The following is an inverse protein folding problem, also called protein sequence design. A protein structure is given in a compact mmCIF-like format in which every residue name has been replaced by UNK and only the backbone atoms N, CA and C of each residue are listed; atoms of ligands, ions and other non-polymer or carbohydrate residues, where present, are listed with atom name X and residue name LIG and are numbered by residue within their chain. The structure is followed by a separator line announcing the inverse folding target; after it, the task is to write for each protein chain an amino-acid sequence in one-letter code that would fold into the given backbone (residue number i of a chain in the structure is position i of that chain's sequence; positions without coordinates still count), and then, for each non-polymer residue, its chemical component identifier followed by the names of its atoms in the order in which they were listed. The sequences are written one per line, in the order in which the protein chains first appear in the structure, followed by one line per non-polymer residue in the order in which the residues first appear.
data_IF_097025192614
#
_entry.id   IF_097025192614
#
_cell.length_a   1.000
_cell.length_b   1.000
_cell.length_c   1.000
_cell.angle_alpha   90.00
_cell.angle_beta   90.00
_cell.angle_gamma   90.00
#
_symmetry.space_group_name_H-M   'P 1'
#
loop_
_entity.id
_entity.type
_entity.pdbx_description
1 polymer ?
#
# COMPACT_ATOMS: atom_id res chain seq x y z
N UNK A 1 30.56 -8.11 13.64
CA UNK A 1 29.51 -7.22 12.73
C UNK A 1 28.55 -8.08 12.21
N UNK A 2 27.57 -7.95 12.51
CA UNK A 2 26.32 -8.16 11.53
C UNK A 2 25.57 -7.17 10.47
N UNK A 3 25.12 -7.97 9.72
CA UNK A 3 24.53 -7.32 8.30
C UNK A 3 22.99 -7.22 8.12
N UNK A 4 22.54 -6.04 7.41
CA UNK A 4 20.62 -5.74 7.95
C UNK A 4 19.99 -6.69 8.66
N UNK A 5 20.57 -6.01 10.35
CA UNK A 5 20.16 -6.31 11.49
C UNK A 5 19.26 -5.35 11.45
N UNK A 6 17.77 -5.91 11.92
CA UNK A 6 16.64 -5.25 12.27
C UNK A 6 16.65 -3.85 13.34
N UNK A 7 15.74 -3.01 13.13
CA UNK A 7 15.89 -1.95 13.93
C UNK A 7 15.91 -2.41 15.52
N UNK A 8 14.66 -2.77 15.22
CA UNK A 8 13.98 -3.32 16.87
C UNK A 8 15.12 -4.30 17.50
N UNK A 9 15.86 -4.88 16.93
CA UNK A 9 16.62 -6.08 17.70
C UNK A 9 18.04 -5.48 17.80
N UNK A 10 18.41 -4.12 17.24
CA UNK A 10 19.87 -3.69 17.84
C UNK A 10 19.72 -3.46 19.11
N UNK A 11 21.16 -3.59 19.57
CA UNK A 11 21.32 -3.28 21.16
C UNK A 11 22.37 -2.15 21.10
N UNK A 12 22.88 -1.50 21.99
CA UNK A 12 23.71 -1.09 22.53
C UNK A 12 25.40 -1.69 22.63
N UNK A 13 26.15 -1.51 21.70
CA UNK A 13 27.63 -2.45 21.56
C UNK A 13 27.62 -3.62 19.92
N UNK A 14 26.19 -3.10 19.07
CA UNK A 14 26.45 -3.82 17.93
C UNK A 14 27.10 -3.01 17.16
N UNK A 15 27.96 -4.18 16.35
CA UNK A 15 28.51 -3.34 14.69
C UNK A 15 27.58 -3.84 13.63
N UNK A 16 27.29 -3.11 13.49
CA UNK A 16 26.31 -3.27 11.82
C UNK A 16 26.52 -2.55 10.39
N UNK A 17 26.45 -3.29 9.58
CA UNK A 17 26.81 -2.83 8.09
C UNK A 17 25.60 -3.48 7.32
N UNK A 18 24.37 -2.51 6.78
CA UNK A 18 23.08 -2.51 5.94
C UNK A 18 22.57 -1.58 5.59
N UNK A 19 21.57 -2.23 4.77
CA UNK A 19 20.82 -0.82 4.28
C UNK A 19 19.70 -0.87 5.10
N UNK A 20 19.10 0.57 4.83
CA UNK A 20 17.97 1.47 5.94
C UNK A 20 17.43 2.48 5.35
N UNK A 21 16.16 2.87 5.56
CA UNK A 21 15.85 3.93 5.00
C UNK A 21 16.33 5.41 5.96
N UNK A 22 16.94 6.43 4.62
CA UNK A 22 17.10 7.77 5.71
C UNK A 22 15.74 8.33 5.78
N UNK A 23 15.25 8.20 7.28
CA UNK A 23 14.02 8.66 7.67
C UNK A 23 14.07 10.59 7.73
N UNK A 24 15.07 10.83 8.26
CA UNK A 24 15.79 12.61 8.09
C UNK A 24 17.51 12.68 8.28
N UNK A 25 17.42 13.81 7.19
CA UNK A 25 18.44 14.17 7.51
C UNK A 25 19.07 15.79 7.85
N UNK A 26 19.90 15.90 9.09
CA UNK A 26 19.99 17.78 9.01
C UNK A 26 21.34 17.77 9.14
N UNK A 27 22.08 18.18 8.29
CA UNK A 27 23.75 18.51 8.34
C UNK A 27 23.45 19.45 9.07
N UNK A 28 24.88 19.35 10.25
CA UNK A 28 25.07 20.49 10.98
C UNK A 28 26.47 20.48 11.64
N UNK A 29 26.90 22.11 12.17
CA UNK A 29 28.22 22.20 13.00
C UNK A 29 28.11 22.64 14.17
N UNK A 30 28.98 21.53 14.74
CA UNK A 30 29.65 21.35 16.02
C UNK A 30 30.26 23.05 16.29
N UNK A 31 30.42 22.92 17.85
CA UNK A 31 30.68 24.43 18.62
C UNK A 31 32.65 23.88 18.29
N UNK A 32 33.18 23.12 17.67
CA UNK A 32 34.24 23.15 17.27
C UNK A 32 35.02 23.51 15.68
N UNK A 33 33.46 23.94 15.05
CA UNK A 33 33.48 24.01 13.75
C UNK A 33 33.63 22.90 12.73
N UNK A 34 33.56 21.62 13.49
CA UNK A 34 33.15 20.10 12.77
C UNK A 34 32.15 19.73 12.44
N UNK A 35 32.32 19.69 11.06
CA UNK A 35 30.32 19.20 10.12
C UNK A 35 30.19 17.72 10.73
N UNK A 36 28.83 17.76 10.75
CA UNK A 36 28.60 16.44 11.21
C UNK A 36 26.55 16.15 10.62
N UNK A 37 25.99 14.72 10.65
CA UNK A 37 25.09 15.08 10.51
C UNK A 37 23.91 14.13 10.90
N UNK A 38 22.91 14.72 11.72
CA UNK A 38 22.09 14.11 12.27
C UNK A 38 20.99 13.51 11.97
N UNK A 39 20.05 12.87 12.18
CA UNK A 39 18.87 12.22 11.52
C UNK A 39 18.37 10.94 12.09
N UNK A 40 17.66 10.63 10.98
CA UNK A 40 17.08 8.97 11.62
C UNK A 40 17.43 7.93 10.41
N UNK A 41 17.48 6.90 11.06
CA UNK A 41 17.27 5.50 9.70
C UNK A 41 15.93 4.78 10.60
N UNK A 42 15.16 4.24 9.36
CA UNK A 42 14.03 3.38 9.33
C UNK A 42 14.25 2.32 8.81
N UNK A 43 13.94 1.13 9.21
CA UNK A 43 12.96 -0.28 8.68
C UNK A 43 11.71 -0.36 9.03
N UNK A 44 11.41 -1.40 8.63
CA UNK A 44 10.14 -1.85 8.81
C UNK A 44 9.02 -2.53 10.62
N UNK A 45 10.54 -2.42 11.18
CA UNK A 45 10.81 -2.80 12.74
C UNK A 45 10.68 -1.71 13.34
N UNK A 46 11.59 -0.49 12.85
CA UNK A 46 11.01 0.52 13.60
C UNK A 46 12.11 1.90 13.40
N UNK A 47 12.60 2.72 14.03
CA UNK A 47 13.33 4.07 13.84
C UNK A 47 14.17 4.38 14.74
N UNK A 48 15.68 4.26 14.45
CA UNK A 48 16.70 4.73 15.23
C UNK A 48 17.32 5.76 14.68
N UNK A 49 18.00 6.93 15.58
CA UNK A 49 18.54 7.77 15.70
C UNK A 49 19.70 7.86 15.07
N UNK A 50 20.24 8.41 14.19
CA UNK A 50 21.46 8.39 13.42
C UNK A 50 22.55 9.57 13.91
N UNK A 51 23.86 9.63 13.89
CA UNK A 51 24.67 10.75 13.92
C UNK A 51 25.69 10.25 12.98
N UNK A 52 26.23 10.89 12.31
CA UNK A 52 27.79 10.99 11.74
C UNK A 52 28.58 11.63 11.86
N UNK A 53 30.07 11.83 13.03
CA UNK A 53 30.72 12.51 12.88
C UNK A 53 31.58 13.40 12.12
N UNK A 54 32.34 14.36 11.67
CA UNK A 54 33.27 14.49 10.71
C UNK A 54 32.77 14.60 9.00
N UNK A 55 31.51 14.26 9.09
CA UNK A 55 30.47 14.36 7.98
C UNK A 55 30.47 15.62 6.99
N UNK A 56 31.27 15.02 5.89
CA UNK A 56 31.03 16.47 4.46
C UNK A 56 30.92 15.69 3.31
N UNK A 57 30.02 14.90 3.45
CA UNK A 57 29.51 13.79 2.69
C UNK A 57 27.87 14.86 1.95
N UNK A 58 27.53 14.50 0.90
CA UNK A 58 26.50 14.74 0.24
C UNK A 58 24.86 15.07 0.44
N UNK A 59 24.60 13.92 1.63
CA UNK A 59 23.30 13.48 2.64
C UNK A 59 22.90 15.03 2.79
N UNK A 60 21.50 15.01 2.47
CA UNK A 60 20.85 16.56 3.19
C UNK A 60 19.14 16.03 3.44
N UNK A 61 18.18 16.65 3.43
CA UNK A 61 17.09 16.35 3.69
C UNK A 61 16.39 16.56 2.43
N UNK A 62 16.61 16.61 1.31
CA UNK A 62 16.53 16.34 -0.12
C UNK A 62 16.80 14.51 -0.38
N UNK A 63 17.28 14.27 0.88
CA UNK A 63 17.69 12.78 1.05
C UNK A 63 17.00 11.56 1.50
N UNK A 64 15.80 12.92 2.38
CA UNK A 64 15.08 11.62 2.96
C UNK A 64 14.41 10.99 2.10
N UNK A 65 13.80 9.54 3.24
CA UNK A 65 12.98 8.62 1.92
C UNK A 65 13.68 7.83 1.34
N UNK A 66 14.90 8.27 0.89
CA UNK A 66 16.06 7.26 0.52
C UNK A 66 16.58 6.37 0.90
N UNK A 67 17.24 4.93 0.65
CA UNK A 67 17.71 4.02 0.78
C UNK A 67 19.42 4.66 1.06
N UNK A 68 19.48 4.14 2.26
CA UNK A 68 21.42 4.73 2.15
C UNK A 68 21.74 3.13 2.86
N UNK A 69 23.12 3.18 2.09
CA UNK A 69 24.35 1.71 3.23
C UNK A 69 24.94 2.87 4.06
N UNK A 70 24.55 2.03 5.48
CA UNK A 70 25.75 2.43 6.47
C UNK A 70 26.49 1.34 7.27
N UNK A 71 27.47 1.76 7.66
CA UNK A 71 28.78 0.65 8.53
C UNK A 71 28.87 1.98 9.74
N UNK A 72 28.23 1.07 11.07
CA UNK A 72 28.78 1.99 11.85
C UNK A 72 28.25 1.04 13.50
N UNK A 73 28.11 1.63 14.47
CA UNK A 73 27.85 0.92 15.95
C UNK A 73 26.72 1.68 16.40
N UNK A 74 26.10 0.73 17.44
CA UNK A 74 24.71 0.79 18.50
C UNK A 74 25.70 2.05 19.62
N UNK A 75 24.98 2.70 20.03
CA UNK A 75 25.34 3.45 21.20
C UNK A 75 24.28 3.64 21.94
N UNK A 76 24.27 4.22 22.70
CA UNK A 76 23.47 5.15 24.07
C UNK A 76 23.88 6.60 24.26
N UNK A 77 22.70 7.41 23.96
CA UNK A 77 23.17 8.50 24.53
C UNK A 77 21.35 8.99 25.51
N UNK A 78 21.75 9.31 26.06
CA UNK A 78 20.87 10.08 27.11
C UNK A 78 19.95 8.80 27.61
N UNK A 79 20.32 7.68 27.24
CA UNK A 79 19.11 6.46 27.83
C UNK A 79 18.48 5.85 26.49
N UNK A 80 18.92 6.33 25.44
CA UNK A 80 18.49 6.10 23.92
C UNK A 80 19.09 5.45 23.28
N UNK A 81 18.89 4.49 22.27
CA UNK A 81 19.93 3.46 21.45
C UNK A 81 19.95 4.70 20.12
N UNK A 82 21.27 4.73 19.44
CA UNK A 82 21.82 5.75 18.79
C UNK A 82 22.58 5.17 17.97
N UNK A 83 22.63 5.14 16.36
CA UNK A 83 23.31 4.79 15.66
C UNK A 83 24.91 5.72 15.40
N UNK A 84 25.52 5.25 15.21
CA UNK A 84 26.90 6.34 14.86
C UNK A 84 27.39 5.28 13.55
N UNK A 85 27.45 6.13 12.46
CA UNK A 85 27.85 5.90 11.27
C UNK A 85 29.13 6.32 11.38
N UNK A 86 29.90 5.34 10.62
CA UNK A 86 31.11 5.33 10.35
C UNK A 86 31.28 5.76 8.73
N UNK A 87 30.67 5.26 8.18
CA UNK A 87 29.99 5.47 6.74
C UNK A 87 28.79 5.18 6.39
N UNK A 88 28.60 6.40 5.72
CA UNK A 88 27.03 6.39 5.12
C UNK A 88 27.49 6.62 3.48
N UNK A 89 26.01 5.92 2.79
CA UNK A 89 25.87 6.50 1.42
C UNK A 89 24.85 6.38 0.88
N UNK A 90 24.18 7.05 0.03
CA UNK A 90 23.11 6.37 -1.03
C UNK A 90 23.24 5.08 -1.43
N UNK A 91 22.21 4.38 -1.34
CA UNK A 91 22.30 2.84 -2.26
C UNK A 91 22.25 3.25 -3.74
N UNK A 92 23.17 2.44 -4.73
CA UNK A 92 23.14 2.41 -5.96
C UNK A 92 22.04 1.64 -6.31
N UNK A 93 22.11 1.61 -7.63
CA UNK A 93 21.14 0.63 -8.37
C UNK A 93 21.04 -1.04 -8.26
N UNK A 94 22.53 -1.30 -8.13
CA UNK A 94 23.05 -2.31 -8.13
C UNK A 94 23.21 -3.10 -6.88
N UNK A 95 23.01 -2.68 -6.02
CA UNK A 95 22.62 -2.79 -4.34
C UNK A 95 21.57 -3.63 -3.99
N UNK A 96 22.28 -5.21 -3.30
CA UNK A 96 21.35 -5.55 -2.98
C UNK A 96 20.48 -5.51 -2.14
N UNK A 97 19.54 -4.39 -1.96
CA UNK A 97 18.52 -3.64 -1.20
C UNK A 97 17.54 -4.94 -1.30
N UNK A 98 17.25 -5.76 -0.19
CA UNK A 98 15.87 -6.65 0.52
C UNK A 98 14.93 -5.28 0.61
N UNK A 99 14.18 -4.73 -0.25
CA UNK A 99 13.22 -3.66 0.26
C UNK A 99 11.82 -4.33 1.13
N UNK A 100 11.85 -5.91 0.79
CA UNK A 100 10.55 -6.47 2.17
C UNK A 100 11.24 -6.14 3.70
N UNK A 101 12.55 -6.01 3.63
CA UNK A 101 13.02 -6.06 4.94
C UNK A 101 13.33 -4.24 5.52
N UNK A 102 13.08 -3.25 4.93
CA UNK A 102 13.01 -1.74 5.16
C UNK A 102 11.32 -1.37 5.22
N UNK A 103 10.36 -1.43 4.51
CA UNK A 103 8.95 -1.22 4.53
C UNK A 103 8.15 -2.19 4.80
N UNK A 104 6.87 -2.01 5.29
CA UNK A 104 5.61 -3.32 5.54
C UNK A 104 5.47 -3.88 3.78
N UNK A 105 5.54 -4.70 3.79
CA UNK A 105 4.82 -5.78 2.64
C UNK A 105 3.83 -6.53 2.60
N UNK A 106 2.78 -6.79 1.96
CA UNK A 106 1.89 -7.86 1.91
C UNK A 106 2.47 -9.07 2.07
N UNK A 107 1.50 -9.50 3.53
CA UNK A 107 1.59 -11.25 4.01
C UNK A 107 1.31 -12.45 3.09
N UNK A 108 1.66 -12.21 1.50
CA UNK A 108 1.11 -13.29 1.00
C UNK A 108 1.97 -13.05 -0.70
N UNK A 109 2.19 -14.15 -1.56
CA UNK A 109 2.75 -14.14 -2.51
C UNK A 109 1.74 -14.27 -3.61
N UNK A 110 2.87 -12.34 -4.01
CA UNK A 110 1.77 -11.56 -4.82
C UNK A 110 2.07 -12.07 -6.48
N UNK A 111 2.70 -13.26 -6.63
CA UNK A 111 2.76 -14.20 -7.69
C UNK A 111 1.46 -14.97 -7.67
N UNK A 112 1.04 -15.83 -6.74
CA UNK A 112 0.29 -16.30 -6.75
C UNK A 112 -0.84 -15.56 -6.42
N UNK A 113 -1.37 -14.32 -5.89
CA UNK A 113 -2.27 -13.61 -6.10
C UNK A 113 -2.70 -12.99 -7.56
N UNK A 114 -1.43 -12.55 -8.15
CA UNK A 114 -1.72 -12.19 -9.49
C UNK A 114 -2.52 -13.09 -10.86
N UNK A 115 -2.21 -14.23 -10.27
CA UNK A 115 -2.39 -15.65 -10.85
C UNK A 115 -4.02 -15.93 -11.08
N UNK A 116 -3.99 -15.80 -9.40
CA UNK A 116 -5.47 -15.58 -8.76
C UNK A 116 -6.41 -15.18 -9.69
N UNK A 117 -6.52 -13.68 -9.80
CA UNK A 117 -7.19 -12.75 -10.18
C UNK A 117 -7.02 -13.01 -11.94
N UNK A 118 -6.00 -13.02 -12.20
CA UNK A 118 -6.30 -13.50 -13.79
C UNK A 118 -7.13 -14.92 -14.24
N UNK A 119 -6.73 -15.89 -13.34
CA UNK A 119 -7.88 -16.81 -12.84
C UNK A 119 -9.48 -16.47 -13.03
N UNK A 120 -9.58 -15.73 -12.34
CA UNK A 120 -11.01 -14.50 -12.17
C UNK A 120 -11.65 -14.17 -13.19
N UNK A 121 -10.70 -13.61 -13.76
CA UNK A 121 -11.13 -12.43 -15.11
C UNK A 121 -11.47 -13.85 -16.05
N UNK A 122 -10.57 -14.79 -16.59
CA UNK A 122 -10.67 -15.72 -17.23
C UNK A 122 -12.01 -16.37 -16.87
N UNK A 123 -12.39 -16.28 -15.92
CA UNK A 123 -13.60 -17.25 -15.78
C UNK A 123 -14.89 -16.72 -15.96
N UNK A 124 -15.07 -15.21 -15.96
CA UNK A 124 -15.69 -14.08 -16.25
C UNK A 124 -16.67 -14.82 -17.52
N UNK A 125 -18.15 -14.91 -17.82
CA UNK A 125 -19.14 -15.94 -18.65
C UNK A 125 -19.46 -14.80 -20.19
N UNK A 126 -19.41 -13.61 -19.37
CA UNK A 126 -19.54 -12.63 -20.68
C UNK A 126 -18.80 -12.14 -20.89
N UNK A 127 -18.41 -11.80 -22.74
CA UNK A 127 -17.26 -12.03 -23.37
C UNK A 127 -16.79 -10.29 -23.37
N UNK A 128 -17.98 -9.73 -23.26
CA UNK A 128 -17.46 -8.39 -23.28
C UNK A 128 -16.62 -7.85 -21.81
N UNK A 129 -17.50 -8.13 -20.83
CA UNK A 129 -17.04 -7.77 -19.53
C UNK A 129 -15.03 -8.43 -19.03
N UNK A 130 -15.49 -9.53 -20.03
CA UNK A 130 -14.01 -10.65 -19.71
C UNK A 130 -12.67 -9.61 -20.34
N UNK A 131 -13.33 -8.96 -21.91
CA UNK A 131 -12.49 -8.90 -22.08
C UNK A 131 -11.90 -7.19 -21.51
N UNK A 132 -12.73 -6.80 -21.19
CA UNK A 132 -12.64 -5.36 -20.64
C UNK A 132 -11.44 -5.77 -19.15
N UNK A 133 -11.97 -6.71 -18.31
CA UNK A 133 -11.02 -7.24 -17.03
C UNK A 133 -9.83 -7.70 -17.36
N UNK A 134 -9.64 -8.45 -18.58
CA UNK A 134 -8.28 -8.93 -19.38
C UNK A 134 -7.28 -7.61 -19.39
N UNK A 135 -8.13 -6.79 -20.34
CA UNK A 135 -7.17 -5.79 -20.75
C UNK A 135 -6.99 -5.06 -19.96
N UNK A 136 -7.08 -4.67 -18.43
CA UNK A 136 -7.19 -3.81 -17.66
C UNK A 136 -6.06 -4.61 -16.92
N UNK A 137 -6.00 -5.81 -16.77
CA UNK A 137 -5.32 -6.39 -15.98
C UNK A 137 -4.18 -6.55 -16.51
N UNK A 138 -3.64 -6.73 -17.83
CA UNK A 138 -2.80 -7.04 -18.79
C UNK A 138 -1.77 -5.37 -18.47
N UNK A 139 -2.52 -3.97 -19.08
CA UNK A 139 -2.14 -2.74 -18.29
C UNK A 139 -1.75 -2.55 -17.13
N UNK A 140 -2.71 -2.57 -16.07
CA UNK A 140 -2.08 -2.25 -14.63
C UNK A 140 -1.50 -3.32 -13.71
N UNK A 141 -1.60 -4.52 -14.25
CA UNK A 141 -1.05 -5.54 -13.36
C UNK A 141 0.60 -5.29 -12.59
N UNK A 142 1.26 -4.76 -12.90
CA UNK A 142 2.14 -4.84 -12.73
C UNK A 142 2.38 -3.71 -11.44
N UNK A 143 1.74 -3.07 -11.89
CA UNK A 143 1.34 -1.50 -10.76
C UNK A 143 0.70 -2.17 -9.67
N UNK A 144 -0.53 -2.85 -10.02
CA UNK A 144 -1.15 -3.38 -8.53
C UNK A 144 -1.06 -4.42 -7.59
N UNK A 145 0.57 -4.94 -8.07
CA UNK A 145 1.06 -6.01 -7.52
C UNK A 145 2.06 -5.06 -6.30
N UNK A 146 2.27 -4.31 -6.69
CA UNK A 146 3.36 -3.20 -6.08
C UNK A 146 2.93 -1.99 -5.20
N UNK A 147 1.84 -1.38 -5.44
CA UNK A 147 1.83 -0.39 -4.43
C UNK A 147 0.53 -0.46 -3.23
N UNK A 148 0.79 0.17 -2.50
CA UNK A 148 -0.25 -0.02 -1.28
C UNK A 148 -1.68 0.62 -1.89
N UNK A 149 -2.57 0.23 -1.10
CA UNK A 149 -4.09 0.60 -1.32
C UNK A 149 -4.43 1.99 -0.66
N UNK A 150 -3.60 2.59 0.28
CA UNK A 150 -3.78 3.14 0.66
C UNK A 150 -2.67 4.14 1.22
N UNK A 151 -2.92 5.65 1.58
CA UNK A 151 -1.78 6.29 2.06
C UNK A 151 -1.16 5.86 3.28
N UNK A 152 -2.20 5.47 4.07
CA UNK A 152 -2.40 5.43 5.84
C UNK A 152 -3.04 4.87 6.67
N UNK A 153 -3.95 4.12 5.55
CA UNK A 153 -4.64 3.13 6.76
C UNK A 153 -4.68 1.83 5.98
N UNK A 154 -6.05 1.05 6.08
CA UNK A 154 -5.56 0.00 5.81
C UNK A 154 -4.66 -0.73 4.42
N UNK A 155 -4.10 -1.91 4.09
CA UNK A 155 -3.12 -2.27 3.25
C UNK A 155 -2.20 -1.31 2.30
N UNK A 156 -1.79 -0.11 3.55
CA UNK A 156 -0.71 1.11 3.20
C UNK A 156 0.35 0.33 3.05
N UNK A 157 0.68 -0.78 2.80
CA UNK A 157 2.31 -1.48 2.74
C UNK A 157 2.05 -1.81 0.73
N UNK A 158 3.37 -2.34 0.51
CA UNK A 158 3.53 -2.88 -0.75
C UNK A 158 2.81 -4.26 -1.16
N UNK A 159 2.05 -4.14 -2.02
CA UNK A 159 0.93 -5.51 -2.47
C UNK A 159 0.20 -5.24 -1.83
N UNK A 160 -0.78 -3.95 -0.95
CA UNK A 160 -1.74 -3.95 -0.66
C UNK A 160 -2.50 -4.02 -1.44
N UNK A 161 -2.56 -3.17 -2.31
CA UNK A 161 -3.43 -3.09 -3.57
C UNK A 161 -4.26 -4.42 -3.92
N UNK A 162 -2.95 -5.51 -4.37
CA UNK A 162 -3.67 -6.90 -5.03
C UNK A 162 -4.03 -7.24 -4.05
N UNK A 163 -3.08 -7.24 -2.47
CA UNK A 163 -4.33 -8.63 -1.47
C UNK A 163 -5.53 -8.31 -1.32
N UNK A 164 -6.05 -6.41 -1.14
CA UNK A 164 -7.48 -6.51 -1.37
C UNK A 164 -8.33 -6.29 -2.62
N UNK A 165 -7.48 -6.67 -3.45
CA UNK A 165 -8.66 -7.08 -4.75
C UNK A 165 -8.37 -8.07 -4.95
N UNK A 166 -7.39 -9.06 -4.34
CA UNK A 166 -7.42 -10.57 -4.32
C UNK A 166 -8.54 -11.11 -3.62
N UNK A 167 -8.70 -10.55 -2.35
CA UNK A 167 -9.24 -10.91 -1.22
C UNK A 167 -10.97 -10.61 -1.99
N UNK A 168 -11.35 -9.64 -2.26
CA UNK A 168 -12.58 -9.03 -2.71
C UNK A 168 -12.94 -9.79 -3.78
N UNK A 169 -12.32 -9.57 -4.64
CA UNK A 169 -12.50 -11.07 -5.80
C UNK A 169 -12.88 -12.37 -5.31
N UNK A 170 -12.71 -12.96 -4.32
CA UNK A 170 -12.77 -14.15 -3.63
C UNK A 170 -14.47 -14.35 -3.21
N UNK A 171 -14.18 -13.32 -2.48
CA UNK A 171 -15.86 -12.47 -1.57
C UNK A 171 -17.07 -12.30 -2.22
N UNK A 172 -16.68 -11.25 -3.74
CA UNK A 172 -17.14 -11.22 -4.83
C UNK A 172 -18.14 -13.18 -5.22
N UNK A 173 -17.23 -13.61 -5.50
CA UNK A 173 -17.17 -15.06 -6.71
C UNK A 173 -18.38 -16.16 -5.50
N UNK A 174 -17.68 -15.70 -4.39
CA UNK A 174 -18.78 -16.40 -3.41
C UNK A 174 -20.01 -15.78 -3.33
N UNK A 175 -20.06 -14.57 -2.79
CA UNK A 175 -21.60 -14.25 -2.84
C UNK A 175 -22.39 -14.15 -4.11
N UNK A 176 -22.07 -14.50 -5.35
CA UNK A 176 -22.59 -14.25 -7.07
C UNK A 176 -23.12 -15.62 -6.70
N UNK A 177 -22.36 -16.53 -6.31
CA UNK A 177 -22.75 -17.81 -6.25
C UNK A 177 -23.82 -18.45 -5.38
N UNK A 178 -23.71 -17.49 -4.20
CA UNK A 178 -25.41 -17.57 -3.26
C UNK A 178 -26.26 -16.66 -3.76
N UNK A 179 -26.29 -16.40 -4.72
CA UNK A 179 -26.97 -15.28 -5.09
C UNK A 179 -27.63 -14.94 -6.68
N UNK A 180 -27.37 -15.75 -7.66
CA UNK A 180 -27.63 -16.35 -9.03
C UNK A 180 -28.62 -15.53 -9.56
N UNK A 181 -29.82 -15.44 -9.05
CA UNK A 181 -31.07 -15.04 -9.29
C UNK A 181 -31.09 -13.26 -9.82
N UNK A 182 -29.99 -13.08 -8.76
CA UNK A 182 -30.14 -11.45 -8.20
C UNK A 182 -28.98 -10.48 -8.60
N UNK A 183 -27.29 -11.48 -9.21
CA UNK A 183 -26.20 -11.25 -9.03
C UNK A 183 -25.73 -11.44 -10.51
N UNK A 184 -25.67 -10.06 -11.43
CA UNK A 184 -24.51 -11.01 -12.83
C UNK A 184 -23.29 -11.05 -11.82
N UNK A 185 -22.78 -12.18 -11.87
CA UNK A 185 -21.51 -12.54 -11.37
C UNK A 185 -20.34 -11.74 -12.44
N UNK A 186 -20.47 -11.57 -13.96
CA UNK A 186 -19.47 -11.60 -14.96
C UNK A 186 -19.55 -9.90 -14.24
N UNK A 187 -20.27 -8.76 -14.27
CA UNK A 187 -20.64 -7.67 -13.97
C UNK A 187 -20.08 -6.96 -12.22
N UNK A 188 -20.19 -7.96 -11.58
CA UNK A 188 -19.71 -8.37 -10.13
C UNK A 188 -18.32 -8.22 -9.96
N UNK A 189 -17.68 -9.54 -10.64
CA UNK A 189 -16.34 -9.61 -10.43
C UNK A 189 -15.74 -8.74 -11.52
N UNK A 190 -15.96 -8.39 -12.44
CA UNK A 190 -14.93 -7.20 -13.48
C UNK A 190 -14.84 -5.68 -12.64
N UNK A 191 -16.45 -5.34 -12.28
CA UNK A 191 -16.49 -4.05 -11.27
C UNK A 191 -15.49 -4.60 -10.21
N UNK A 192 -15.04 -5.54 -9.08
CA UNK A 192 -14.49 -6.32 -8.30
C UNK A 192 -13.20 -5.88 -8.93
N UNK A 193 -12.89 -6.01 -9.79
CA UNK A 193 -10.92 -6.10 -10.74
C UNK A 193 -10.84 -4.66 -10.37
N UNK A 194 -11.33 -3.90 -11.07
CA UNK A 194 -11.08 -2.59 -11.46
C UNK A 194 -11.05 -1.72 -10.89
N UNK A 195 -12.36 -1.68 -9.71
CA UNK A 195 -12.51 -0.78 -8.45
C UNK A 195 -11.56 0.48 -8.29
N UNK A 196 -10.67 -0.43 -7.84
CA UNK A 196 -9.18 0.72 -7.08
C UNK A 196 -7.97 0.65 -8.35
N UNK A 197 -7.81 0.35 -9.38
CA UNK A 197 -6.93 0.19 -9.90
C UNK A 197 -6.17 1.54 -10.47
N UNK A 198 -7.16 2.35 -11.03
CA UNK A 198 -6.75 3.96 -10.80
C UNK A 198 -6.05 4.75 -9.59
N UNK A 199 -5.89 3.51 -8.54
CA UNK A 199 -5.09 4.09 -7.66
C UNK A 199 -3.45 4.65 -8.03
N UNK A 200 -3.21 3.25 -8.92
CA UNK A 200 -1.75 3.96 -9.29
C UNK A 200 -1.35 5.51 -9.99
N UNK A 201 -2.35 6.08 -10.26
CA UNK A 201 -2.67 7.15 -10.99
C UNK A 201 -2.76 8.07 -9.92
N UNK A 202 -3.56 7.50 -8.92
CA UNK A 202 -3.68 9.00 -7.50
C UNK A 202 -2.52 9.00 -7.02
N UNK A 203 -2.12 7.99 -6.36
CA UNK A 203 -0.58 8.39 -5.56
C UNK A 203 0.41 9.30 -6.05
N UNK A 204 1.70 9.63 -5.73
CA UNK A 204 2.80 9.76 -5.90
C UNK A 204 3.43 8.46 -4.97
N UNK A 205 4.57 8.10 -5.56
CA UNK A 205 5.30 6.82 -4.84
C UNK A 205 6.62 7.84 -4.76
N UNK A 206 7.49 6.93 -3.72
CA UNK A 206 8.79 7.23 -2.99
C UNK A 206 9.19 6.36 -4.01
N UNK A 207 10.55 6.28 -3.94
CA UNK A 207 11.38 5.40 -5.11
C UNK A 207 10.97 3.65 -4.07
N UNK A 208 10.98 3.24 -3.17
CA UNK A 208 10.27 2.33 -2.03
C UNK A 208 9.06 2.13 -2.77
N UNK A 209 8.32 2.46 -3.18
CA UNK A 209 6.68 1.81 -3.74
C UNK A 209 5.80 2.29 -2.62
N UNK A 210 5.87 3.07 -1.21
CA UNK A 210 5.43 3.52 -0.43
C UNK A 210 4.66 4.88 -0.89
N UNK A 211 2.68 5.06 -0.92
CA UNK A 211 2.53 6.25 -1.56
C UNK A 211 2.37 7.48 -0.30
N UNK A 212 3.12 8.79 -0.98
CA UNK A 212 4.47 9.73 0.07
C UNK A 212 2.98 10.62 0.29
N UNK A 213 2.16 11.08 -1.29
CA UNK A 213 1.47 11.80 -1.67
C UNK A 213 0.43 11.82 -2.58
N UNK A 214 -0.66 12.55 -3.08
CA UNK A 214 -1.70 12.28 -3.74
C UNK A 214 -0.77 13.15 -5.39
N UNK A 215 -0.88 12.66 -6.15
CA UNK A 215 -0.95 13.20 -7.27
C UNK A 215 -1.32 14.53 -7.94
N UNK A 216 -1.00 15.36 -8.88
CA UNK A 216 -2.15 16.60 -9.35
C UNK A 216 -3.08 15.74 -9.63
N UNK A 217 -3.24 15.00 -10.70
CA UNK A 217 -4.34 14.38 -11.16
C UNK A 217 -5.60 13.74 -10.18
N UNK A 218 -4.81 12.89 -9.38
CA UNK A 218 -5.08 12.44 -7.99
C UNK A 218 -5.70 13.59 -7.41
N UNK A 219 -5.28 14.55 -6.94
CA UNK A 219 -6.06 15.93 -5.86
C UNK A 219 -7.39 16.12 -6.64
N UNK A 220 -7.04 16.61 -8.26
CA UNK A 220 -8.22 17.13 -8.74
C UNK A 220 -9.57 16.27 -8.79
N UNK A 221 -9.02 15.20 -9.26
CA UNK A 221 -10.48 13.94 -10.01
C UNK A 221 -10.41 12.78 -8.89
N UNK A 222 -9.77 12.30 -8.06
CA UNK A 222 -9.68 10.86 -7.51
C UNK A 222 -9.65 9.79 -8.23
N UNK A 223 -9.44 8.66 -7.36
CA UNK A 223 -9.30 7.60 -8.35
C UNK A 223 -10.57 6.62 -8.87
N UNK A 224 -11.96 7.39 -8.14
CA UNK A 224 -13.52 6.59 -9.12
C UNK A 224 -14.02 7.04 -10.22
N UNK A 225 -13.54 8.62 -10.47
CA UNK A 225 -13.16 9.52 -12.00
C UNK A 225 -12.36 9.25 -12.79
N UNK A 226 -11.32 8.63 -11.93
CA UNK A 226 -10.16 8.49 -12.96
C UNK A 226 -10.16 6.62 -13.51
N UNK A 227 -10.83 6.06 -12.52
CA UNK A 227 -10.92 4.27 -12.91
C UNK A 227 -12.02 4.30 -13.93
N UNK A 228 -13.33 5.35 -13.89
CA UNK A 228 -14.09 5.22 -15.05
C UNK A 228 -13.95 5.61 -16.18
N UNK A 229 -13.25 6.66 -16.21
CA UNK A 229 -12.93 7.14 -17.27
C UNK A 229 -11.96 6.09 -18.42
N UNK A 230 -10.96 5.47 -17.44
CA UNK A 230 -9.71 4.44 -18.03
C UNK A 230 -10.60 2.81 -18.52
N UNK A 231 -11.89 2.82 -17.73
CA UNK A 231 -12.83 1.68 -17.87
C UNK A 231 -14.25 2.30 -19.24
N UNK A 232 -14.51 3.33 -19.27
CA UNK A 232 -14.79 3.99 -20.43
C UNK A 232 -14.23 3.26 -22.07
N UNK A 233 -12.54 4.15 -21.67
CA UNK A 233 -11.98 4.36 -22.96
C UNK A 233 -11.76 2.78 -23.38
N UNK A 234 -11.39 1.60 -22.10
CA UNK A 234 -11.33 0.82 -22.54
C UNK A 234 -12.32 -0.48 -23.62
N UNK A 235 -13.46 -0.07 -22.40
CA UNK A 235 -14.81 -0.79 -23.67
C UNK A 235 -14.71 -0.06 -24.92
N UNK A 236 -14.93 1.15 -24.80
CA UNK A 236 -15.09 1.54 -26.17
C UNK A 236 -13.79 1.51 -27.22
N UNK A 237 -12.81 0.96 -26.77
CA UNK A 237 -11.50 0.46 -27.62
C UNK A 237 -11.74 -0.88 -28.20
N UNK A 238 -12.64 -2.08 -27.19
CA UNK A 238 -12.33 -3.36 -27.68
C UNK A 238 -14.16 -3.06 -28.15
N UNK A 239 -14.85 -1.91 -28.35
CA UNK A 239 -15.98 -2.00 -29.01
C UNK A 239 -17.34 -2.96 -27.70
N UNK A 240 -17.69 -2.69 -26.53
CA UNK A 240 -18.17 -3.18 -25.60
C UNK A 240 -19.49 -1.87 -25.80
N UNK A 241 -21.01 -2.73 -25.64
CA UNK A 241 -21.81 -2.16 -25.48
C UNK A 241 -21.84 -0.86 -24.47
N UNK A 242 -22.88 -0.16 -24.84
CA UNK A 242 -22.71 1.37 -24.31
C UNK A 242 -23.12 1.48 -22.85
N UNK A 243 -24.39 0.48 -22.77
CA UNK A 243 -25.23 -0.01 -21.43
C UNK A 243 -24.23 -0.74 -20.30
N UNK A 244 -23.22 -1.87 -21.16
CA UNK A 244 -22.19 -2.57 -20.45
C UNK A 244 -21.36 -1.53 -19.97
N UNK A 245 -20.82 -0.66 -20.54
CA UNK A 245 -19.89 0.10 -19.55
C UNK A 245 -19.98 1.27 -19.03
N UNK A 246 -21.44 2.01 -18.57
CA UNK A 246 -22.12 2.74 -17.95
C UNK A 246 -22.08 1.67 -16.54
N UNK A 247 -22.95 0.70 -16.78
CA UNK A 247 -22.92 -0.50 -15.33
C UNK A 247 -21.08 -0.39 -14.96
N UNK A 248 -20.42 -0.90 -15.16
CA UNK A 248 -18.79 -0.88 -15.28
C UNK A 248 -18.74 0.31 -14.26
N UNK A 249 -18.33 1.96 -15.27
CA UNK A 249 -18.45 2.84 -15.12
C UNK A 249 -19.17 3.10 -13.32
N UNK A 250 -21.03 3.21 -13.50
CA UNK A 250 -21.27 3.16 -12.28
C UNK A 250 -20.73 2.11 -10.67
N UNK A 251 -20.41 1.23 -11.17
CA UNK A 251 -19.71 0.11 -10.03
C UNK A 251 -18.53 0.52 -9.05
N UNK A 252 -17.69 1.57 -9.95
CA UNK A 252 -16.46 2.24 -9.68
C UNK A 252 -17.21 3.79 -9.24
N UNK A 253 -17.63 3.98 -9.70
CA UNK A 253 -18.14 5.48 -8.90
C UNK A 253 -18.54 5.11 -7.50
N UNK A 254 -19.45 4.36 -7.11
CA UNK A 254 -20.28 4.03 -6.15
C UNK A 254 -19.80 3.31 -5.35
N UNK A 255 -18.40 2.29 -5.52
CA UNK A 255 -18.41 1.46 -4.00
C UNK A 255 -17.75 2.06 -3.41
N UNK A 256 -17.78 3.47 -2.99
CA UNK A 256 -17.39 3.58 -1.52
C UNK A 256 -18.81 3.96 -0.82
N UNK A 257 -19.95 3.46 -1.44
CA UNK A 257 -21.95 3.32 -0.93
C UNK A 257 -21.97 4.81 -0.97
N UNK A 258 -21.37 5.68 0.22
CA UNK A 258 -22.24 7.19 0.53
C UNK A 258 -21.70 7.91 -0.02
N UNK A 259 -21.98 9.01 -0.06
CA UNK A 259 -21.36 10.03 -0.80
C UNK A 259 -19.93 11.14 0.41
N UNK A 260 -20.76 10.61 1.69
CA UNK A 260 -20.19 11.09 3.39
C UNK A 260 -18.73 10.31 2.84
N UNK A 261 -18.60 9.47 2.16
CA UNK A 261 -17.43 8.55 2.32
C UNK A 261 -16.54 9.14 1.07
N UNK A 262 -17.08 9.60 0.21
CA UNK A 262 -16.18 10.07 -1.28
C UNK A 262 -17.37 9.19 -2.58
N UNK A 263 -18.39 8.41 -2.14
CA UNK A 263 -18.96 7.83 -3.28
C UNK A 263 -19.35 9.04 -4.33
N UNK A 264 -19.27 9.29 -5.48
CA UNK A 264 -19.98 9.88 -6.89
C UNK A 264 -21.02 10.40 -6.54
N UNK A 265 -21.58 8.93 -6.80
CA UNK A 265 -23.07 8.57 -6.31
C UNK A 265 -23.49 7.27 -5.72
N UNK A 266 -24.36 6.66 -4.97
CA UNK A 266 -25.18 5.97 -4.11
C UNK A 266 -25.24 4.38 -5.59
N UNK A 267 -24.90 3.18 -4.70
CA UNK A 267 -25.07 1.81 -5.61
C UNK A 267 -26.90 2.36 -5.65
N UNK A 268 -26.76 1.44 -7.41
CA UNK A 268 -28.07 1.92 -8.30
C UNK A 268 -28.56 0.09 -8.46
N UNK A 269 -27.54 -0.56 -8.37
CA UNK A 269 -28.09 -1.96 -8.88
C UNK A 269 -27.36 -3.07 -7.54
N UNK A 270 -27.47 -4.51 -8.05
CA UNK A 270 -27.54 -5.17 -6.74
C UNK A 270 -25.95 -5.47 -6.85
N UNK A 271 -25.60 -6.00 -7.94
CA UNK A 271 -24.17 -5.56 -7.94
C UNK A 271 -23.08 -4.49 -7.47
N UNK A 272 -23.18 -3.17 -7.44
CA UNK A 272 -22.91 -2.25 -6.98
C UNK A 272 -22.99 -1.93 -5.28
N UNK A 273 -24.15 -1.87 -4.82
CA UNK A 273 -24.63 -2.29 -3.60
C UNK A 273 -23.51 -3.50 -2.95
N UNK A 274 -23.79 -4.66 -3.62
CA UNK A 274 -22.98 -5.68 -2.98
C UNK A 274 -20.61 -5.45 -3.15
N UNK A 275 -20.44 -5.04 -4.26
CA UNK A 275 -19.47 -4.29 -4.40
C UNK A 275 -18.73 -3.60 -2.83
N UNK A 276 -19.86 -2.50 -2.99
CA UNK A 276 -19.61 -1.15 -1.31
C UNK A 276 -19.33 -2.18 -0.19
N UNK A 277 -20.75 -3.06 -0.07
CA UNK A 277 -20.41 -3.88 0.98
C UNK A 277 -19.35 -4.74 1.26
N UNK A 278 -18.64 -4.97 0.43
CA UNK A 278 -17.37 -6.74 0.08
C UNK A 278 -16.01 -5.19 0.59
N UNK A 279 -15.91 -4.07 -0.40
CA UNK A 279 -15.30 -3.34 0.18
C UNK A 279 -15.09 -2.96 1.90
N UNK A 280 -16.35 -2.61 2.07
CA UNK A 280 -16.47 -2.63 3.10
C UNK A 280 -15.72 -3.35 4.45
N UNK A 281 -15.94 -4.54 4.01
CA UNK A 281 -15.53 -5.73 4.68
C UNK A 281 -14.42 -6.10 4.48
N UNK A 282 -13.33 -6.03 3.72
CA UNK A 282 -11.81 -6.74 3.33
C UNK A 282 -11.33 -5.32 4.24
N UNK A 283 -11.79 -4.22 4.48
CA UNK A 283 -11.03 -2.86 4.75
C UNK A 283 -10.92 -3.23 6.29
N UNK A 284 -12.21 -3.23 6.83
CA UNK A 284 -12.65 -3.50 8.47
C UNK A 284 -11.95 -4.99 8.63
N UNK A 285 -12.03 -5.62 8.11
CA UNK A 285 -11.29 -6.89 8.52
C UNK A 285 -9.68 -6.80 8.38
N UNK A 286 -8.72 -6.17 7.29
CA UNK A 286 -7.32 -5.73 7.86
C UNK A 286 -7.12 -4.60 8.86
N UNK A 287 -7.87 -3.60 9.14
CA UNK A 287 -8.03 -2.79 10.06
C UNK A 287 -7.95 -3.74 11.57
N UNK A 288 -9.10 -4.70 11.58
CA UNK A 288 -8.53 -5.59 12.95
C UNK A 288 -7.85 -6.73 13.04
N UNK A 289 -6.70 -6.76 11.50
CA UNK A 289 -6.02 -7.72 12.00
C UNK A 289 -4.87 -7.07 11.94
N UNK A 290 -4.46 -5.93 11.90
CA UNK A 290 -3.44 -5.12 12.19
C UNK A 290 -3.49 -4.34 13.57
N UNK A 291 -4.58 -4.35 14.00
CA UNK A 291 -4.81 -4.07 15.29
C UNK A 291 -4.43 -5.28 16.19
N UNK A 292 -5.13 -6.42 15.57
CA UNK A 292 -4.76 -7.40 17.19
C UNK A 292 -3.63 -8.09 17.07
N UNK A 293 -2.37 -7.73 15.47
CA UNK A 293 -1.18 -8.28 15.65
C UNK A 293 -0.31 -7.29 16.76
N UNK A 294 -0.83 -6.35 17.52
CA UNK A 294 -0.24 -5.20 18.20
C UNK A 294 -1.23 -5.35 19.50
N UNK A 295 -1.86 -6.17 19.82
CA UNK A 295 -2.89 -6.27 20.94
C UNK A 295 -2.42 -7.69 22.00
N UNK A 296 -2.72 -7.60 23.38
CA UNK A 296 -2.16 -8.98 24.13
C UNK A 296 -3.51 -9.25 23.96
N UNK A 297 -4.00 -10.56 24.23
CA UNK A 297 -5.09 -11.71 24.63
C UNK A 297 -5.92 -10.48 25.34
N UNK A 298 -7.53 -10.59 25.44
CA UNK A 298 -8.37 -10.16 26.70
C UNK A 298 -7.74 -8.56 27.06
N UNK A 299 -7.76 -8.53 25.53
CA UNK A 299 -7.42 -6.29 25.98
C UNK A 299 -8.66 -5.44 25.17
N UNK A 300 -8.81 -4.33 25.43
CA UNK A 300 -9.12 -3.54 24.81
C UNK A 300 -7.97 -2.41 24.12
N UNK A 301 -8.35 -2.08 22.96
CA UNK A 301 -7.10 -1.10 21.72
C UNK A 301 -7.33 0.01 22.39
N UNK A 302 -6.75 1.21 21.87
CA UNK A 302 -7.07 3.09 22.06
C UNK A 302 -8.22 2.78 20.71
N UNK A 303 -8.80 4.00 21.13
CA UNK A 303 -10.18 4.40 20.31
C UNK A 303 -9.32 4.40 18.59
N UNK A 304 -9.67 3.61 17.35
CA UNK A 304 -9.24 3.38 16.03
C UNK A 304 -10.37 4.38 15.60
N UNK A 305 -9.37 5.18 14.75
CA UNK A 305 -10.31 6.48 14.25
C UNK A 305 -10.69 5.67 13.14
N UNK A 306 -10.71 5.28 12.07
CA UNK A 306 -11.17 4.61 10.96
C UNK A 306 -12.26 3.42 11.54
N UNK A 307 -12.15 3.00 13.00
CA UNK A 307 -13.63 2.34 13.03
C UNK A 307 -14.47 3.22 14.33
N UNK A 308 -13.74 4.46 14.26
CA UNK A 308 -14.91 4.88 15.34
C UNK A 308 -15.13 4.70 16.74
N UNK A 309 -14.41 3.41 17.25
CA UNK A 309 -14.40 2.47 18.17
C UNK A 309 -13.23 1.75 18.76
N UNK A 310 -13.31 1.60 20.05
CA UNK A 310 -11.98 0.66 20.86
C UNK A 310 -12.62 -1.12 20.22
N UNK A 311 -11.52 -1.49 19.96
CA UNK A 311 -11.79 -3.57 19.73
C UNK A 311 -11.29 -4.13 20.73
N UNK A 312 -11.89 -5.04 21.11
CA UNK A 312 -11.85 -6.27 21.94
C UNK A 312 -11.00 -7.20 21.01
N UNK A 313 -9.78 -7.92 21.49
CA UNK A 313 -9.27 -8.92 21.23
C UNK A 313 -9.51 -10.09 22.49
N UNK A 314 -10.72 -11.11 21.88
CA UNK A 314 -10.96 -11.86 22.63
C UNK A 314 -9.40 -13.31 22.87
N UNK A 315 -9.39 -13.72 23.90
CA UNK A 315 -8.12 -14.73 23.54
C UNK A 315 -7.99 -16.22 22.58
#
# INVERSE_FOLDING_TARGET
MEYNKSINAMTPGDEIEGYYILKSANPKVAANGKPFLTGALSDRTGTMELKVWDYAGPLTAADEGTVVKVRGTVGEYRGTAQFTAARIRRAAQEDPVDVSALVPTAPIDCGAAMEDLRRAAASITDPDYRAVAEAMLEAHGETLASIPAAKSVHHAFLGGLLMHTANMVKIADFLAGMYPETIDRSLLLTGTLLHDMAKAQEFVFSQLGLATDYSIKGQLLGHLVMGAQDAAETAARLGVPEEKSVLLQHLILSHHGEPEFGAAVRPLCAEAELLSLIDAVDSRMEIYRETYDTMEPDTFSPRIFALEKKVFRHA
#
